data_IF_571668846895
#
_entry.id   IF_571668846895
#
_cell.length_a   1.000
_cell.length_b   1.000
_cell.length_c   1.000
_cell.angle_alpha   90.00
_cell.angle_beta   90.00
_cell.angle_gamma   90.00
#
_symmetry.space_group_name_H-M   'P 1'
#
loop_
_entity.id
_entity.type
_entity.pdbx_description
1 polymer ?
#
# COMPACT_ATOMS: atom_id res chain seq x y z
N UNK A 1 28.84 -38.83 21.45
CA UNK A 1 28.36 -37.46 22.19
C UNK A 1 29.21 -36.28 21.45
N UNK A 2 30.13 -36.50 20.56
CA UNK A 2 30.27 -35.28 20.17
C UNK A 2 29.87 -34.87 18.99
N UNK A 3 28.99 -35.28 18.07
CA UNK A 3 28.01 -34.98 17.09
C UNK A 3 26.69 -34.47 17.57
N UNK A 4 26.44 -34.70 18.59
CA UNK A 4 25.00 -34.04 19.00
C UNK A 4 25.63 -32.43 19.35
N UNK A 5 26.40 -31.88 20.20
CA UNK A 5 27.29 -30.88 20.39
C UNK A 5 27.16 -30.28 19.03
N UNK A 6 27.66 -30.52 17.90
CA UNK A 6 27.77 -29.84 16.57
C UNK A 6 26.53 -29.45 15.64
N UNK A 7 25.64 -30.16 16.11
CA UNK A 7 24.33 -29.74 15.56
C UNK A 7 23.64 -29.20 16.31
N UNK A 8 23.51 -28.80 17.59
CA UNK A 8 23.18 -28.15 18.26
C UNK A 8 23.71 -26.84 18.24
N UNK A 9 25.57 -26.36 17.96
CA UNK A 9 25.84 -25.25 17.51
C UNK A 9 25.44 -24.45 16.30
N UNK A 10 25.21 -25.61 14.85
CA UNK A 10 24.96 -25.26 13.67
C UNK A 10 23.59 -25.13 14.05
N UNK A 11 22.34 -25.46 14.53
CA UNK A 11 21.17 -24.76 14.80
C UNK A 11 21.29 -23.69 15.34
N UNK A 12 21.96 -23.22 16.21
CA UNK A 12 21.89 -21.76 16.68
C UNK A 12 22.54 -20.98 15.73
N UNK A 13 23.93 -21.30 15.12
CA UNK A 13 24.13 -20.31 13.87
C UNK A 13 22.86 -19.95 13.16
N UNK A 14 21.72 -21.29 12.52
CA UNK A 14 20.86 -20.59 11.45
C UNK A 14 19.92 -19.81 12.04
N UNK A 15 19.51 -19.85 13.92
CA UNK A 15 18.62 -18.98 14.06
C UNK A 15 19.41 -17.74 14.27
N UNK A 16 20.39 -17.52 14.53
CA UNK A 16 21.17 -15.76 14.06
C UNK A 16 20.46 -15.58 13.07
N UNK A 17 21.44 -16.35 11.99
CA UNK A 17 21.28 -15.53 10.70
C UNK A 17 20.01 -15.28 10.58
N UNK A 18 18.91 -16.23 10.70
CA UNK A 18 17.65 -16.26 10.68
C UNK A 18 16.73 -14.52 10.65
N UNK A 19 17.84 -14.33 12.35
CA UNK A 19 17.30 -12.90 13.04
C UNK A 19 18.01 -12.23 11.83
N UNK A 20 18.95 -11.96 11.80
CA UNK A 20 19.98 -11.03 11.00
C UNK A 20 19.00 -10.54 9.94
N UNK A 21 18.65 -11.85 8.86
CA UNK A 21 17.61 -11.47 7.64
C UNK A 21 16.78 -10.67 7.64
N UNK A 22 15.92 -11.43 9.24
CA UNK A 22 14.54 -10.74 9.42
C UNK A 22 14.51 -9.20 10.02
N UNK A 23 15.73 -8.93 10.53
CA UNK A 23 15.79 -7.08 10.90
C UNK A 23 16.28 -6.75 9.58
N UNK A 24 17.18 -7.74 8.54
CA UNK A 24 17.37 -6.47 7.45
C UNK A 24 16.06 -6.27 6.31
N UNK A 25 14.96 -7.45 6.23
CA UNK A 25 13.84 -7.34 5.60
C UNK A 25 13.15 -6.10 6.44
N UNK A 26 12.87 -6.18 7.77
CA UNK A 26 12.18 -5.10 8.43
C UNK A 26 12.99 -4.15 7.84
N UNK A 27 14.32 -3.75 7.94
CA UNK A 27 14.48 -2.09 7.75
C UNK A 27 14.58 -2.06 5.93
N UNK A 28 14.49 -3.26 5.01
CA UNK A 28 13.87 -2.91 3.72
C UNK A 28 12.46 -2.33 3.67
N UNK A 29 11.59 -2.52 4.43
CA UNK A 29 10.29 -2.54 4.32
C UNK A 29 9.43 -1.29 4.58
N UNK A 30 10.68 -1.07 6.37
CA UNK A 30 10.58 0.12 6.06
C UNK A 30 10.89 1.60 5.60
N UNK A 31 12.28 1.20 4.53
CA UNK A 31 12.65 2.07 4.21
C UNK A 31 11.46 2.54 2.88
N UNK A 32 11.48 1.30 2.26
CA UNK A 32 9.98 1.70 1.32
C UNK A 32 8.93 1.90 1.80
N UNK A 33 8.60 1.72 2.51
CA UNK A 33 7.46 2.38 2.87
C UNK A 33 7.49 4.58 3.41
N UNK A 34 8.67 4.49 3.45
CA UNK A 34 8.63 5.91 4.02
C UNK A 34 9.28 6.64 2.79
N UNK A 35 9.81 5.67 1.85
CA UNK A 35 9.90 6.62 0.12
C UNK A 35 8.78 6.10 -0.58
N UNK A 36 7.49 5.35 -0.25
CA UNK A 36 6.15 5.20 -1.02
C UNK A 36 5.22 6.27 -0.10
N UNK A 37 5.53 6.77 0.65
CA UNK A 37 4.43 7.84 1.39
C UNK A 37 4.30 8.70 0.34
N UNK A 38 5.29 9.80 0.47
CA UNK A 38 5.63 10.84 -0.22
C UNK A 38 4.97 10.52 -1.85
N UNK A 39 5.00 9.86 -2.37
CA UNK A 39 4.34 9.56 -3.90
C UNK A 39 2.96 9.35 -3.49
N UNK A 40 2.44 8.56 -2.67
CA UNK A 40 0.96 8.49 -2.16
C UNK A 40 0.22 9.28 -2.12
N UNK A 41 0.93 10.47 -1.11
CA UNK A 41 0.30 11.97 -1.00
C UNK A 41 0.27 12.72 -2.54
N UNK A 42 1.15 12.66 -3.38
CA UNK A 42 0.95 13.16 -4.51
C UNK A 42 -0.69 12.21 -5.24
N UNK A 43 -0.01 10.98 -5.12
CA UNK A 43 -1.25 10.55 -6.43
C UNK A 43 -2.18 11.10 -5.78
N UNK A 44 -2.67 11.33 -4.42
CA UNK A 44 -4.23 11.79 -3.63
C UNK A 44 -4.15 13.33 -4.06
N UNK A 45 -3.33 13.97 -3.98
CA UNK A 45 -3.46 15.64 -4.51
C UNK A 45 -3.64 15.34 -5.74
N UNK A 46 -3.03 14.84 -6.71
CA UNK A 46 -3.85 14.84 -8.20
C UNK A 46 -5.26 14.65 -8.31
N UNK A 47 -5.90 13.39 -7.65
CA UNK A 47 -6.93 12.61 -7.68
C UNK A 47 -7.81 13.64 -6.84
N UNK A 48 -7.25 14.27 -5.77
CA UNK A 48 -8.79 15.43 -5.88
C UNK A 48 -8.64 16.39 -6.34
N UNK A 49 -7.42 16.64 -6.67
CA UNK A 49 -7.70 18.09 -7.88
C UNK A 49 -8.44 17.86 -9.33
N UNK A 50 -8.32 16.65 -9.43
CA UNK A 50 -9.31 16.09 -10.81
C UNK A 50 -11.22 16.45 -10.57
N UNK A 51 -11.18 15.89 -8.85
CA UNK A 51 -12.48 15.67 -8.42
C UNK A 51 -12.87 17.01 -8.07
N UNK A 52 -12.48 18.04 -8.17
CA UNK A 52 -12.54 19.46 -7.34
C UNK A 52 -12.62 19.87 -9.00
N UNK A 53 -12.09 19.78 -9.82
CA UNK A 53 -12.14 20.57 -11.14
C UNK A 53 -12.92 19.95 -11.93
N UNK A 54 -13.24 18.66 -11.71
CA UNK A 54 -14.96 18.40 -12.41
C UNK A 54 -16.13 18.87 -11.64
N UNK A 55 -15.87 19.15 -10.10
CA UNK A 55 -17.09 19.50 -9.58
C UNK A 55 -16.98 20.98 -9.80
N UNK A 56 -16.29 21.64 -10.36
CA UNK A 56 -15.89 22.84 -10.58
C UNK A 56 -17.06 23.06 -11.91
N UNK A 57 -16.62 22.14 -13.00
CA UNK A 57 -17.26 22.13 -14.07
C UNK A 57 -18.28 21.71 -13.95
N UNK A 58 -19.15 20.76 -13.28
CA UNK A 58 -20.15 20.97 -13.39
C UNK A 58 -21.06 21.73 -12.67
N UNK A 59 -20.67 22.79 -12.04
CA UNK A 59 -21.07 24.25 -11.66
C UNK A 59 -21.24 25.57 -12.45
N UNK A 60 -20.24 25.02 -13.86
CA UNK A 60 -19.93 26.19 -14.64
C UNK A 60 -20.58 26.01 -15.64
N UNK A 61 -20.92 24.76 -16.36
CA UNK A 61 -21.70 24.23 -17.16
C UNK A 61 -23.19 25.03 -16.91
N UNK A 62 -24.23 24.85 -15.78
CA UNK A 62 -25.43 24.91 -15.68
C UNK A 62 -25.40 27.23 -16.11
N UNK A 63 -24.40 27.51 -15.47
CA UNK A 63 -24.31 29.23 -15.29
C UNK A 63 -24.08 29.71 -16.46
N UNK A 64 -23.81 28.74 -17.27
CA UNK A 64 -23.06 29.20 -19.10
C UNK A 64 -21.74 30.59 -19.06
N UNK A 65 -20.80 30.05 -18.47
CA UNK A 65 -19.67 30.79 -18.17
C UNK A 65 -18.84 30.12 -18.83
N UNK A 66 -19.17 28.70 -18.88
CA UNK A 66 -18.43 27.81 -20.10
C UNK A 66 -19.13 27.49 -21.41
N UNK A 67 -18.57 27.39 -22.76
CA UNK A 67 -19.33 26.82 -23.33
C UNK A 67 -19.43 25.74 -23.80
N UNK A 68 -20.50 24.88 -24.09
CA UNK A 68 -20.88 23.50 -23.83
C UNK A 68 -19.36 22.93 -24.53
N UNK A 69 -18.69 23.05 -25.79
CA UNK A 69 -18.44 21.96 -26.56
C UNK A 69 -16.92 22.43 -25.72
N UNK A 70 -16.24 23.30 -24.97
CA UNK A 70 -15.03 23.48 -23.90
C UNK A 70 -15.17 22.52 -23.05
N UNK A 71 -16.29 22.65 -22.14
CA UNK A 71 -16.86 21.51 -21.19
C UNK A 71 -16.58 20.20 -21.58
N UNK A 72 -17.15 19.98 -22.77
CA UNK A 72 -17.21 17.99 -22.77
C UNK A 72 -15.10 18.29 -22.77
N UNK A 73 -14.88 19.04 -23.70
CA UNK A 73 -13.42 18.27 -24.07
C UNK A 73 -12.38 18.54 -22.51
N UNK A 74 -13.03 19.48 -21.69
CA UNK A 74 -12.01 19.51 -20.00
C UNK A 74 -13.08 18.21 -19.88
N UNK A 75 -13.76 17.45 -19.36
CA UNK A 75 -14.34 16.24 -19.06
C UNK A 75 -13.37 15.26 -19.24
N UNK A 76 -13.15 15.34 -20.53
CA UNK A 76 -12.39 14.20 -21.56
C UNK A 76 -11.13 14.03 -21.26
N UNK A 77 -10.71 15.69 -20.70
CA UNK A 77 -9.15 15.36 -20.63
C UNK A 77 -8.67 15.40 -19.00
N UNK A 78 -10.12 15.28 -18.46
CA UNK A 78 -10.20 15.35 -16.62
C UNK A 78 -10.56 13.46 -16.68
N UNK A 79 -11.02 13.26 -17.27
CA UNK A 79 -11.18 11.38 -17.41
C UNK A 79 -10.20 11.19 -18.05
N UNK A 80 -9.21 10.89 -19.03
CA UNK A 80 -7.90 10.92 -19.22
C UNK A 80 -7.05 10.83 -17.92
N UNK A 81 -7.00 11.96 -17.49
CA UNK A 81 -6.21 12.40 -16.55
C UNK A 81 -6.23 11.28 -15.16
N UNK A 82 -7.53 10.88 -15.12
CA UNK A 82 -7.90 9.81 -14.25
C UNK A 82 -7.81 8.36 -14.56
N UNK A 83 -7.65 8.43 -15.71
CA UNK A 83 -7.07 7.03 -16.72
C UNK A 83 -5.89 6.38 -16.43
N UNK A 84 -5.45 7.36 -16.65
CA UNK A 84 -3.60 7.57 -16.41
C UNK A 84 -3.60 7.19 -14.83
N UNK A 85 -3.89 7.38 -14.03
CA UNK A 85 -3.77 7.14 -12.63
C UNK A 85 -4.40 5.88 -12.35
N UNK A 86 -5.46 5.70 -12.58
CA UNK A 86 -6.58 3.95 -12.10
C UNK A 86 -5.94 3.48 -12.86
N UNK A 87 -5.42 3.36 -13.96
CA UNK A 87 -5.20 2.43 -15.11
C UNK A 87 -3.65 2.13 -15.05
N UNK A 88 -2.96 3.07 -14.68
CA UNK A 88 -1.32 2.91 -14.47
C UNK A 88 -0.76 2.17 -13.06
N UNK A 89 0.28 2.33 -13.28
CA UNK A 89 1.22 1.45 -11.73
C UNK A 89 1.09 2.71 -10.38
N UNK A 90 0.66 3.86 -10.90
CA UNK A 90 -0.14 4.76 -9.96
C UNK A 90 -1.32 4.03 -8.98
N UNK A 91 -2.21 3.39 -9.75
CA UNK A 91 -3.15 2.57 -8.90
C UNK A 91 -3.32 2.11 -7.72
N UNK A 92 -1.90 1.36 -7.89
CA UNK A 92 -1.15 0.44 -6.38
C UNK A 92 -1.20 1.57 -5.37
N UNK A 93 -1.09 2.68 -5.03
CA UNK A 93 -1.37 3.90 -4.27
C UNK A 93 -2.37 4.49 -4.10
N UNK A 94 -3.44 3.84 -5.20
CA UNK A 94 -4.98 4.63 -4.38
C UNK A 94 -5.87 3.94 -3.44
N UNK A 95 -6.34 4.86 -2.85
CA UNK A 95 -7.18 4.14 -1.63
C UNK A 95 -8.26 3.17 -2.32
N UNK A 96 -8.53 1.74 -2.38
CA UNK A 96 -9.30 1.11 -2.96
C UNK A 96 -9.20 0.56 -3.83
N UNK A 97 -7.65 0.37 -4.53
CA UNK A 97 -7.18 -0.32 -5.49
C UNK A 97 -6.13 -0.94 -5.45
N UNK A 98 -5.68 -0.97 -4.00
CA UNK A 98 -4.75 -1.73 -3.18
C UNK A 98 -5.35 -2.78 -2.75
N UNK A 99 -5.99 -3.62 -3.96
CA UNK A 99 -6.37 -5.30 -3.87
C UNK A 99 -4.92 -5.89 -3.99
N UNK A 100 -4.08 -5.84 -3.18
CA UNK A 100 -3.06 -6.67 -2.62
C UNK A 100 -2.26 -5.67 -1.74
N UNK A 101 -2.16 -4.77 -1.38
CA UNK A 101 -0.89 -4.14 0.23
C UNK A 101 -1.66 -5.46 1.25
N UNK A 102 -3.24 -5.37 1.16
CA UNK A 102 -3.53 -6.37 2.54
C UNK A 102 -3.05 -7.93 2.37
N UNK A 103 -1.96 -8.20 1.50
CA UNK A 103 -1.59 -9.37 1.82
C UNK A 103 0.14 -9.33 1.90
N UNK A 104 0.67 -8.16 1.07
CA UNK A 104 2.32 -7.91 1.39
C UNK A 104 2.67 -7.59 2.69
N UNK A 105 1.55 -7.06 3.49
CA UNK A 105 1.60 -6.33 4.61
C UNK A 105 1.59 -7.54 5.79
N UNK A 106 0.82 -9.01 5.33
CA UNK A 106 0.51 -9.46 6.44
C UNK A 106 1.09 -10.77 6.42
N UNK A 107 2.70 -10.81 5.66
CA UNK A 107 3.70 -11.39 6.27
C UNK A 107 4.50 -10.32 6.92
N UNK A 108 4.48 -9.73 7.51
CA UNK A 108 5.18 -8.74 8.55
C UNK A 108 5.03 -7.11 8.37
N UNK A 109 4.53 -6.37 9.53
CA UNK A 109 4.70 -6.87 10.98
C UNK A 109 3.64 -7.35 11.43
N UNK A 110 3.30 -8.77 11.25
CA UNK A 110 2.32 -9.32 12.36
C UNK A 110 3.05 -9.56 13.33
N UNK A 111 2.63 -9.32 14.85
CA UNK A 111 2.78 -9.89 15.76
C UNK A 111 2.18 -11.12 16.12
N UNK A 112 2.65 -12.16 15.18
CA UNK A 112 1.59 -13.86 15.90
C UNK A 112 2.48 -14.13 17.17
N UNK A 113 2.01 -13.60 18.01
CA UNK A 113 2.50 -14.01 19.62
C UNK A 113 1.39 -14.69 20.26
N UNK A 114 1.15 -16.45 19.62
CA UNK A 114 0.51 -17.17 20.17
C UNK A 114 0.54 -17.61 21.38
N UNK A 115 0.20 -16.92 22.48
CA UNK A 115 -0.21 -17.28 23.83
C UNK A 115 -1.52 -17.54 24.30
N UNK A 116 -1.84 -19.05 23.24
CA UNK A 116 -2.68 -19.37 23.29
C UNK A 116 -2.67 -20.60 25.19
N UNK A 117 -3.14 -19.63 25.97
CA UNK A 117 -3.68 -20.55 27.12
C UNK A 117 -4.58 -21.26 27.36
N UNK A 118 -4.70 -22.41 27.50
CA UNK A 118 -5.45 -23.45 27.62
C UNK A 118 -6.73 -22.76 27.54
N UNK A 119 -7.71 -22.62 27.05
CA UNK A 119 -9.17 -22.52 27.57
C UNK A 119 -10.19 -24.09 27.48
N UNK A 120 -9.47 -24.72 28.36
CA UNK A 120 -9.77 -26.33 28.23
C UNK A 120 -11.45 -26.10 28.73
N UNK A 121 -12.42 -26.04 27.63
CA UNK A 121 -13.53 -26.14 28.06
C UNK A 121 -14.29 -27.72 28.50
N UNK A 122 -14.14 -28.01 29.98
CA UNK A 122 -14.63 -28.75 29.80
C UNK A 122 -16.38 -29.50 29.97
N UNK A 123 -15.89 -30.39 29.59
CA UNK A 123 -17.00 -31.50 28.82
C UNK A 123 -18.56 -31.03 29.54
#
# INVERSE_FOLDING_TARGET
>A
MEECSSIEESVASVIEEAKEVQDAVSSHISKASSDEEPLRQRVRAVDSRIHSLRSSLDSLVPTKQIPPSLAVKLDEDLQRARCIIVDGDASSLLPGHAQGSFLRMFLGPINVRASRKDVQLKS
#
